data_IF_064890746539
#
_entry.id   IF_064890746539
#
_cell.length_a   1.000
_cell.length_b   1.000
_cell.length_c   1.000
_cell.angle_alpha   90.00
_cell.angle_beta   90.00
_cell.angle_gamma   90.00
#
_symmetry.space_group_name_H-M   'P 1'
#
loop_
_entity.id
_entity.type
_entity.pdbx_description
1 polymer ?
#
# COMPACT_ATOMS: atom_id res chain seq x y z
N UNK A 1 17.46 -9.82 -5.86
CA UNK A 1 18.03 -9.11 -7.15
C UNK A 1 17.25 -9.68 -7.97
N UNK A 2 16.44 -8.87 -9.03
CA UNK A 2 15.31 -9.30 -10.03
C UNK A 2 15.62 -10.27 -11.01
N UNK A 3 16.97 -10.69 -11.46
CA UNK A 3 17.42 -11.22 -12.65
C UNK A 3 17.65 -12.74 -11.96
N UNK A 4 16.88 -13.49 -13.23
CA UNK A 4 16.80 -14.51 -13.65
C UNK A 4 18.30 -15.25 -14.60
N UNK A 5 19.35 -14.93 -14.11
CA UNK A 5 20.31 -15.06 -15.10
C UNK A 5 20.57 -16.83 -15.58
N UNK A 6 20.04 -17.59 -15.55
CA UNK A 6 19.75 -19.13 -15.92
C UNK A 6 19.02 -19.12 -17.34
N UNK A 7 18.27 -17.70 -17.59
CA UNK A 7 17.73 -17.95 -19.12
C UNK A 7 18.34 -17.35 -19.87
N UNK A 8 18.37 -17.29 -21.23
CA UNK A 8 18.92 -16.46 -22.07
C UNK A 8 17.91 -15.44 -22.57
N UNK A 9 18.62 -13.95 -22.27
CA UNK A 9 17.86 -13.03 -22.50
C UNK A 9 17.62 -12.47 -24.18
N UNK A 10 17.75 -13.00 -25.20
CA UNK A 10 17.72 -13.34 -26.44
C UNK A 10 16.66 -14.28 -26.58
N UNK A 11 16.06 -15.10 -25.86
CA UNK A 11 14.83 -16.16 -26.16
C UNK A 11 14.12 -15.53 -25.37
N UNK A 12 14.23 -15.34 -23.96
CA UNK A 12 12.81 -14.13 -23.10
C UNK A 12 13.80 -13.16 -22.07
N UNK A 13 14.00 -12.39 -22.54
CA UNK A 13 14.47 -11.28 -22.10
C UNK A 13 13.33 -10.62 -20.51
N UNK A 14 12.18 -11.21 -20.85
CA UNK A 14 11.29 -10.64 -19.24
C UNK A 14 11.55 -11.87 -18.20
N UNK A 15 11.59 -12.60 -18.82
CA UNK A 15 11.82 -14.03 -17.29
C UNK A 15 13.74 -13.38 -17.37
N UNK A 16 14.66 -13.30 -18.31
CA UNK A 16 15.79 -12.37 -18.07
C UNK A 16 15.87 -11.88 -16.52
N UNK A 17 14.89 -10.58 -17.30
CA UNK A 17 15.20 -9.39 -16.29
C UNK A 17 14.74 -9.42 -15.02
N UNK A 18 13.35 -10.31 -15.11
CA UNK A 18 12.01 -10.20 -14.03
C UNK A 18 11.80 -11.74 -13.04
N UNK A 19 12.53 -12.58 -13.67
CA UNK A 19 12.26 -14.18 -13.36
C UNK A 19 12.55 -13.70 -11.86
N UNK A 20 13.52 -13.82 -11.30
CA UNK A 20 13.56 -13.97 -9.91
C UNK A 20 12.69 -13.44 -9.27
N UNK A 21 12.11 -11.82 -9.81
CA UNK A 21 11.23 -11.11 -9.25
C UNK A 21 9.88 -11.63 -8.68
N UNK A 22 9.45 -12.04 -9.72
CA UNK A 22 8.04 -12.90 -10.11
C UNK A 22 7.80 -13.86 -8.79
N UNK A 23 8.73 -14.52 -8.51
CA UNK A 23 9.00 -15.98 -7.77
C UNK A 23 9.07 -15.31 -6.46
N UNK A 24 9.61 -14.03 -5.52
CA UNK A 24 9.69 -13.75 -4.48
C UNK A 24 8.64 -13.33 -4.53
N UNK A 25 7.75 -12.55 -5.26
CA UNK A 25 7.28 -11.41 -5.15
C UNK A 25 5.31 -11.99 -5.39
N UNK A 26 4.64 -13.08 -4.96
CA UNK A 26 3.55 -13.23 -5.45
C UNK A 26 2.56 -12.27 -5.00
N UNK A 27 1.48 -12.28 -6.20
CA UNK A 27 0.09 -11.17 -5.93
C UNK A 27 -0.44 -11.31 -4.86
N UNK A 28 -0.29 -10.43 -3.54
CA UNK A 28 -1.18 -10.42 -2.49
C UNK A 28 -2.51 -10.56 -2.50
N UNK A 29 -3.36 -11.21 -1.80
CA UNK A 29 -4.47 -11.45 -2.12
C UNK A 29 -5.66 -10.40 -2.24
N UNK A 30 -5.40 -8.97 -1.66
CA UNK A 30 -5.95 -7.94 -1.84
C UNK A 30 -5.69 -7.02 -3.04
N UNK A 31 -4.78 -7.75 -3.60
CA UNK A 31 -3.87 -6.97 -5.11
C UNK A 31 -4.66 -7.85 -6.30
N UNK A 32 -4.93 -7.59 -7.39
CA UNK A 32 -5.18 -7.66 -8.89
C UNK A 32 -3.80 -8.35 -9.31
N UNK A 33 -3.11 -7.30 -9.26
CA UNK A 33 -1.07 -6.95 -10.09
C UNK A 33 -0.53 -6.62 -8.90
N UNK A 34 1.13 -7.48 -9.02
CA UNK A 34 1.96 -6.69 -8.04
C UNK A 34 3.12 -6.99 -9.50
N UNK A 35 3.65 -5.63 -8.55
CA UNK A 35 5.10 -5.41 -9.82
C UNK A 35 5.69 -4.18 -9.57
N UNK A 36 6.62 -3.50 -9.52
CA UNK A 36 7.00 -2.40 -9.41
C UNK A 36 6.51 -1.14 -8.59
N UNK A 37 5.30 -0.70 -10.23
CA UNK A 37 4.54 0.37 -9.47
C UNK A 37 3.51 0.16 -8.36
N UNK A 38 3.31 -1.27 -8.07
CA UNK A 38 2.44 -1.53 -7.00
C UNK A 38 3.52 -1.28 -5.65
N UNK A 39 4.13 -1.75 -5.82
CA UNK A 39 5.35 -1.71 -4.72
C UNK A 39 5.85 -0.44 -3.80
N UNK A 40 5.90 0.35 -5.18
CA UNK A 40 6.73 1.79 -4.73
C UNK A 40 5.64 2.39 -3.96
N UNK A 41 4.25 2.56 -4.88
CA UNK A 41 3.08 2.98 -4.27
C UNK A 41 2.67 2.44 -2.75
N UNK A 42 2.82 1.16 -2.39
CA UNK A 42 2.61 0.56 -0.87
C UNK A 42 3.47 1.16 -0.14
N UNK A 43 4.98 1.20 -0.41
CA UNK A 43 6.25 1.73 0.27
C UNK A 43 5.47 3.65 0.88
N UNK A 44 4.98 4.28 -0.37
CA UNK A 44 4.60 5.75 -0.53
C UNK A 44 3.27 5.53 0.53
N UNK A 45 2.46 4.41 0.74
CA UNK A 45 1.30 4.32 1.60
C UNK A 45 1.42 4.11 2.78
N UNK A 46 2.70 3.14 3.59
CA UNK A 46 3.05 3.00 4.53
C UNK A 46 3.84 4.21 5.26
N UNK A 47 4.79 5.39 4.54
CA UNK A 47 5.10 6.36 5.05
C UNK A 47 3.95 7.37 4.65
N UNK A 48 3.12 7.60 4.11
CA UNK A 48 1.75 8.27 4.63
C UNK A 48 0.67 8.12 5.89
N UNK A 49 0.86 6.76 5.93
CA UNK A 49 0.01 5.99 6.99
C UNK A 49 0.74 7.28 8.20
N UNK A 50 1.91 5.92 8.62
CA UNK A 50 2.94 7.41 9.88
C UNK A 50 2.48 8.71 10.05
N UNK A 51 2.50 9.24 8.91
CA UNK A 51 2.45 10.80 8.84
C UNK A 51 1.20 11.53 9.56
N UNK A 52 0.07 10.25 8.68
CA UNK A 52 -1.35 10.63 8.66
C UNK A 52 -1.75 10.19 10.41
N UNK A 53 -1.44 9.68 11.05
CA UNK A 53 -1.22 8.81 12.48
C UNK A 53 -0.68 9.76 13.35
N UNK A 54 0.41 10.50 12.62
CA UNK A 54 1.38 11.22 14.18
C UNK A 54 0.21 12.33 14.52
N UNK A 55 0.46 12.36 15.64
CA UNK A 55 0.06 13.40 16.82
C UNK A 55 0.95 14.69 17.22
N UNK A 56 1.98 14.68 16.06
CA UNK A 56 2.72 16.11 16.28
C UNK A 56 2.06 17.05 15.88
N UNK A 57 2.34 18.19 16.82
CA UNK A 57 1.86 19.63 16.02
C UNK A 57 2.10 19.87 14.92
N UNK A 58 1.49 20.41 14.16
CA UNK A 58 1.47 21.05 12.83
C UNK A 58 0.87 22.59 12.81
N UNK A 59 1.59 23.75 12.08
CA UNK A 59 0.74 24.92 11.50
C UNK A 59 0.08 24.65 10.57
N UNK A 60 0.56 23.84 9.60
CA UNK A 60 -0.50 23.85 8.55
C UNK A 60 -2.32 23.40 8.66
N UNK A 61 -2.87 23.84 8.59
CA UNK A 61 -4.35 23.64 8.42
C UNK A 61 -4.43 22.35 7.54
N UNK A 62 -3.97 22.72 6.58
CA UNK A 62 -4.66 21.73 5.33
C UNK A 62 -3.76 19.94 5.76
N UNK A 63 -2.46 20.04 6.81
CA UNK A 63 -2.10 18.71 7.12
C UNK A 63 -2.88 18.10 8.28
N UNK A 64 -3.49 19.90 9.03
CA UNK A 64 -4.25 19.26 10.41
C UNK A 64 -5.77 18.37 10.14
N UNK A 65 -6.26 19.05 8.99
CA UNK A 65 -7.38 18.63 8.13
C UNK A 65 -7.63 17.01 7.38
N UNK A 66 -6.58 16.60 6.95
CA UNK A 66 -5.89 15.45 6.30
C UNK A 66 -5.85 14.59 7.34
N UNK A 67 -5.09 14.66 8.19
CA UNK A 67 -4.83 13.93 9.76
C UNK A 67 -6.63 13.57 10.22
N UNK A 68 -7.09 14.43 10.70
CA UNK A 68 -8.56 14.18 11.10
C UNK A 68 -9.29 13.59 10.16
N UNK A 69 -9.27 13.49 8.88
CA UNK A 69 -9.66 12.99 7.80
C UNK A 69 -9.64 11.53 8.03
N UNK A 70 -8.32 11.59 7.76
CA UNK A 70 -7.87 9.89 7.78
C UNK A 70 -8.18 9.21 9.32
N UNK A 71 -7.79 10.02 10.56
CA UNK A 71 -8.55 9.28 11.72
C UNK A 71 -10.26 8.85 11.72
N UNK A 72 -11.53 9.78 10.52
CA UNK A 72 -12.16 9.33 10.86
C UNK A 72 -12.59 8.37 10.08
N UNK A 73 -11.89 8.25 8.71
CA UNK A 73 -12.03 7.04 7.81
C UNK A 73 -11.68 6.07 9.05
N UNK A 74 -10.41 5.99 9.49
CA UNK A 74 -9.89 4.50 9.82
C UNK A 74 -10.33 4.54 11.31
N UNK A 75 -11.72 4.54 11.91
CA UNK A 75 -12.10 4.60 13.52
C UNK A 75 -13.28 3.64 13.01
N UNK A 76 -12.90 2.40 13.06
CA UNK A 76 -13.80 0.97 12.68
C UNK A 76 -14.95 0.80 13.92
N UNK A 77 -14.20 0.99 14.78
CA UNK A 77 -15.26 0.88 16.34
C UNK A 77 -16.27 1.94 16.59
N UNK A 78 -16.33 3.32 16.00
CA UNK A 78 -16.95 4.37 15.65
C UNK A 78 -17.89 3.90 14.22
N UNK A 79 -17.75 3.33 13.17
CA UNK A 79 -18.04 3.09 12.22
C UNK A 79 -19.32 1.53 12.89
N UNK A 80 -18.64 0.70 12.88
CA UNK A 80 -19.52 -0.14 13.52
C UNK A 80 -20.53 -0.33 14.74
N UNK A 81 -20.36 1.10 15.35
CA UNK A 81 -21.62 1.51 16.64
C UNK A 81 -22.38 2.38 15.64
N UNK A 82 -21.98 2.84 15.13
CA UNK A 82 -22.98 3.52 14.01
C UNK A 82 -24.04 2.54 13.47
N UNK A 83 -23.73 1.29 12.76
CA UNK A 83 -24.07 0.28 11.58
C UNK A 83 -24.71 -0.23 12.97
N UNK A 84 -24.74 -0.32 14.41
CA UNK A 84 -25.68 -1.20 15.17
C UNK A 84 -26.72 -0.60 15.68
N UNK A 85 -26.61 0.54 15.59
CA UNK A 85 -27.87 2.09 15.84
C UNK A 85 -28.40 1.88 14.63
N UNK A 86 -28.63 1.53 13.50
CA UNK A 86 -28.93 1.76 12.55
C UNK A 86 -30.18 0.52 12.00
N UNK A 87 -28.89 -0.45 12.66
CA UNK A 87 -30.17 -1.53 12.30
C UNK A 87 -30.97 -2.62 13.52
N UNK A 88 -30.47 -1.89 14.54
CA UNK A 88 -31.65 -1.99 16.31
C UNK A 88 -32.76 -0.93 15.73
#
# INVERSE_FOLDING_TARGET
>A
MAMNTSVDPCENFYEYACGQWNRDHPIPDDMFAYGTFAYVRENVRQQMRVLLESDSPTASKSIAMARIAYKTCMNTSELESIKSRWFN
#
